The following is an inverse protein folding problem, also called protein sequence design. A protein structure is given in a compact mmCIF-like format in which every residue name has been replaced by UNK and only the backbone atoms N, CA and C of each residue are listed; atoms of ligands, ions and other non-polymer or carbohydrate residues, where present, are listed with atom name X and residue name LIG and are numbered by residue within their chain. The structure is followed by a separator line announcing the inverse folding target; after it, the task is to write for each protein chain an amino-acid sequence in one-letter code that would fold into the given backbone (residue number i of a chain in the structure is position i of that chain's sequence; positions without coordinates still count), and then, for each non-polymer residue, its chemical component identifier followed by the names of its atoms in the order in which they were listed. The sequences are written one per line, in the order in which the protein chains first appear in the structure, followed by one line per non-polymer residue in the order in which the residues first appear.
data_IF_825650081306
#
_entry.id   IF_825650081306
#
_cell.length_a   1.000
_cell.length_b   1.000
_cell.length_c   1.000
_cell.angle_alpha   90.00
_cell.angle_beta   90.00
_cell.angle_gamma   90.00
#
_symmetry.space_group_name_H-M   'P 1'
#
loop_
_entity.id
_entity.type
_entity.pdbx_description
1 polymer ?
#
# COMPACT_ATOMS: atom_id res chain seq x y z
N UNK A 1 39.97 22.23 31.58
CA UNK A 1 39.74 20.78 31.40
C UNK A 1 38.70 19.96 30.82
N UNK A 2 37.57 20.61 31.31
CA UNK A 2 36.46 19.75 31.53
C UNK A 2 35.82 19.47 29.64
N UNK A 3 35.98 20.92 29.47
CA UNK A 3 35.63 21.40 28.08
C UNK A 3 36.44 20.28 26.93
N UNK A 4 37.55 19.83 27.58
CA UNK A 4 38.46 18.94 26.32
C UNK A 4 38.33 17.66 26.85
N UNK A 5 37.25 17.10 27.83
CA UNK A 5 37.10 15.96 27.75
C UNK A 5 35.64 15.47 27.57
N UNK A 6 34.94 16.30 27.28
CA UNK A 6 33.47 16.22 26.62
C UNK A 6 34.03 16.33 24.65
N UNK A 7 34.52 17.13 24.32
CA UNK A 7 35.21 17.42 23.59
C UNK A 7 35.90 15.99 22.91
N UNK A 8 36.66 15.21 23.90
CA UNK A 8 37.15 13.70 23.24
C UNK A 8 36.35 12.58 23.79
N UNK A 9 35.29 12.70 24.34
CA UNK A 9 34.17 11.91 24.77
C UNK A 9 33.73 11.77 22.96
N UNK A 10 32.76 12.90 22.82
CA UNK A 10 32.41 13.20 21.89
C UNK A 10 32.82 12.80 20.46
N UNK A 11 34.21 13.17 19.98
CA UNK A 11 34.81 12.64 18.95
C UNK A 11 34.72 10.85 19.58
N UNK A 12 34.80 10.16 20.25
CA UNK A 12 34.45 8.57 20.35
C UNK A 12 33.76 8.35 20.11
N UNK A 13 32.71 8.80 20.45
CA UNK A 13 31.68 7.98 20.84
C UNK A 13 31.46 8.01 18.92
N UNK A 14 31.55 9.60 17.69
CA UNK A 14 31.15 9.45 16.33
C UNK A 14 32.17 7.86 15.48
N UNK A 15 33.44 8.02 16.24
CA UNK A 15 34.43 7.20 15.75
C UNK A 15 33.79 5.33 15.81
N UNK A 16 33.20 5.46 17.53
CA UNK A 16 32.53 4.40 17.40
C UNK A 16 30.94 3.88 16.71
N UNK A 17 30.17 5.00 16.59
CA UNK A 17 29.34 4.81 15.59
C UNK A 17 29.82 4.81 13.77
N UNK A 18 30.74 5.47 13.24
CA UNK A 18 31.09 5.02 11.78
C UNK A 18 31.64 3.49 11.96
N UNK A 19 32.68 3.36 13.44
CA UNK A 19 32.87 1.82 13.20
C UNK A 19 31.60 0.84 12.94
N UNK A 20 30.33 0.87 13.83
CA UNK A 20 29.24 -0.08 13.75
C UNK A 20 28.54 0.28 12.55
N UNK A 21 28.39 1.44 11.83
CA UNK A 21 28.33 1.08 10.11
C UNK A 21 29.28 0.64 9.52
N UNK A 22 30.35 1.03 9.48
CA UNK A 22 31.36 0.28 8.50
C UNK A 22 31.20 -1.17 8.62
N UNK A 23 30.76 -2.19 10.20
CA UNK A 23 30.48 -2.98 10.54
C UNK A 23 29.46 -3.48 10.18
N UNK A 24 28.44 -2.81 10.12
CA UNK A 24 26.92 -3.38 9.40
C UNK A 24 27.45 -3.35 7.58
N UNK A 25 27.74 -2.46 7.14
CA UNK A 25 28.47 -2.74 5.50
C UNK A 25 29.43 -4.00 5.35
N UNK A 26 30.10 -4.09 6.09
CA UNK A 26 31.24 -5.09 6.29
C UNK A 26 30.33 -6.69 6.30
N UNK A 27 29.32 -6.92 7.76
CA UNK A 27 28.87 -8.22 8.04
C UNK A 27 27.46 -8.27 6.65
N UNK A 28 27.10 -7.03 5.82
CA UNK A 28 26.34 -7.01 4.86
C UNK A 28 26.49 -7.21 3.18
N UNK A 29 28.19 -7.06 3.83
CA UNK A 29 29.09 -7.73 2.31
C UNK A 29 29.83 -8.79 2.27
N UNK A 30 29.84 -9.35 3.97
CA UNK A 30 30.40 -11.02 4.20
C UNK A 30 29.04 -11.99 3.74
N UNK A 31 28.01 -11.70 3.84
CA UNK A 31 27.12 -12.34 3.28
C UNK A 31 26.32 -12.03 1.88
N UNK A 32 27.44 -11.47 1.12
CA UNK A 32 27.14 -11.58 -0.26
C UNK A 32 27.62 -12.93 -1.06
N UNK A 33 28.49 -13.51 -0.37
CA UNK A 33 29.01 -15.13 -1.14
C UNK A 33 28.08 -16.50 -0.83
N UNK A 34 27.48 -16.80 -1.98
CA UNK A 34 26.57 -18.47 -1.47
C UNK A 34 25.39 -18.31 -0.76
N UNK A 35 24.59 -18.15 -1.54
CA UNK A 35 23.26 -18.73 -1.70
C UNK A 35 22.72 -18.28 -3.48
N UNK A 36 22.60 -18.97 -4.30
CA UNK A 36 21.54 -18.81 -5.62
C UNK A 36 19.83 -18.72 -4.47
N UNK A 37 19.22 -17.20 -5.38
CA UNK A 37 17.80 -17.17 -5.25
C UNK A 37 17.66 -16.24 -3.57
N UNK A 38 17.72 -15.08 -3.50
CA UNK A 38 16.67 -14.66 -2.32
C UNK A 38 16.04 -13.26 -3.05
N UNK A 39 15.11 -13.17 -2.55
CA UNK A 39 14.13 -11.68 -3.26
C UNK A 39 15.23 -10.73 -2.73
N UNK A 40 15.04 -9.78 -3.32
CA UNK A 40 15.52 -8.34 -2.64
C UNK A 40 14.34 -7.66 -1.61
N UNK A 41 14.74 -7.79 -0.29
CA UNK A 41 13.90 -7.22 0.89
C UNK A 41 13.54 -5.86 0.41
N UNK A 42 12.18 -5.68 0.06
CA UNK A 42 11.93 -4.47 0.06
C UNK A 42 11.52 -3.47 0.78
N UNK A 43 12.35 -2.26 1.17
CA UNK A 43 12.68 -0.99 1.92
C UNK A 43 11.57 -0.14 1.73
N UNK A 44 10.85 -0.23 2.35
CA UNK A 44 8.93 0.78 2.41
C UNK A 44 9.53 1.31 2.83
N UNK A 45 8.84 2.55 2.02
CA UNK A 45 9.02 4.71 2.65
C UNK A 45 9.14 5.14 3.54
N UNK A 46 9.06 4.24 5.07
CA UNK A 46 8.62 4.08 6.51
C UNK A 46 10.34 4.09 7.07
N UNK A 47 11.05 3.10 6.44
CA UNK A 47 12.18 2.58 6.91
C UNK A 47 13.47 3.57 6.45
N UNK A 48 13.08 4.11 5.36
CA UNK A 48 14.41 5.05 4.48
C UNK A 48 13.87 6.03 5.28
N UNK A 49 12.79 6.71 5.62
CA UNK A 49 12.32 7.83 6.10
C UNK A 49 12.98 7.75 7.75
N UNK A 50 12.95 7.12 8.35
CA UNK A 50 13.46 6.36 9.76
C UNK A 50 15.35 6.69 9.74
N UNK A 51 15.58 6.08 9.08
CA UNK A 51 17.12 6.12 8.80
C UNK A 51 17.49 7.37 8.38
N UNK A 52 16.77 7.96 7.50
CA UNK A 52 17.50 9.56 7.24
C UNK A 52 16.87 10.58 8.24
N UNK A 53 16.32 10.00 8.92
CA UNK A 53 15.87 11.38 10.07
C UNK A 53 16.52 11.02 11.26
N UNK A 54 17.06 9.60 11.73
CA UNK A 54 17.72 9.44 12.18
C UNK A 54 19.26 9.94 12.51
N UNK A 55 19.84 10.11 11.15
CA UNK A 55 20.83 10.97 10.57
C UNK A 55 20.83 12.22 10.02
N UNK A 56 19.68 13.19 10.42
CA UNK A 56 19.66 14.40 9.73
C UNK A 56 20.01 15.61 9.87
N UNK A 57 21.70 15.06 10.80
CA UNK A 57 22.72 16.40 10.89
C UNK A 57 23.87 15.11 10.79
N UNK A 58 24.04 14.21 10.07
CA UNK A 58 25.24 13.34 9.47
C UNK A 58 25.44 13.51 8.64
N UNK A 59 24.79 12.88 7.83
CA UNK A 59 24.11 12.79 6.28
C UNK A 59 24.40 14.27 5.54
N UNK A 60 25.45 14.49 4.42
CA UNK A 60 25.43 15.10 3.54
C UNK A 60 23.63 15.58 2.84
N UNK A 61 22.92 16.79 2.44
CA UNK A 61 22.05 16.72 2.03
C UNK A 61 21.80 15.78 0.75
N UNK A 62 23.25 15.67 -0.34
CA UNK A 62 22.97 14.67 -1.25
C UNK A 62 22.64 12.92 -0.61
N UNK A 63 23.33 13.01 0.00
CA UNK A 63 23.75 11.29 0.59
C UNK A 63 22.23 11.05 1.16
N UNK A 64 21.28 12.06 1.44
CA UNK A 64 20.32 11.37 1.98
C UNK A 64 19.24 11.76 0.82
N UNK A 65 19.50 12.19 -0.52
CA UNK A 65 19.10 12.30 -1.56
C UNK A 65 19.15 10.58 -2.00
N UNK A 66 20.47 10.54 -2.21
CA UNK A 66 20.54 9.10 -3.23
C UNK A 66 19.95 7.91 -2.10
N UNK A 67 20.33 8.30 -0.84
CA UNK A 67 20.22 6.73 0.16
C UNK A 67 18.34 6.47 -0.11
N UNK A 68 17.38 7.35 -0.21
CA UNK A 68 16.15 8.06 -0.43
C UNK A 68 16.20 7.12 -2.30
N UNK A 69 16.98 6.94 -2.69
CA UNK A 69 16.31 6.62 -4.00
C UNK A 69 17.20 4.67 -4.33
N UNK A 70 18.34 5.17 -3.69
CA UNK A 70 18.55 3.40 -3.16
C UNK A 70 17.76 2.45 -2.55
N UNK A 71 17.01 3.05 -1.16
CA UNK A 71 16.10 2.54 -0.03
C UNK A 71 14.41 2.76 -1.36
N UNK A 72 14.37 3.55 -1.66
CA UNK A 72 13.27 3.39 -2.96
C UNK A 72 13.38 2.60 -3.89
N UNK A 73 12.93 1.12 -4.51
CA UNK A 73 12.92 0.58 -5.40
C UNK A 73 11.45 0.30 -5.25
N UNK A 74 11.04 1.44 -6.87
CA UNK A 74 9.53 1.18 -7.26
C UNK A 74 9.40 -0.04 -7.96
N UNK A 75 9.07 -0.95 -7.79
CA UNK A 75 8.61 -2.62 -8.44
C UNK A 75 8.47 -1.94 -9.79
N UNK A 76 9.01 -2.50 -10.67
CA UNK A 76 8.62 -2.13 -12.42
C UNK A 76 7.79 -2.86 -12.63
N UNK A 77 6.90 -2.31 -12.89
CA UNK A 77 5.38 -3.39 -13.47
C UNK A 77 5.93 -3.56 -15.31
N UNK A 78 5.47 -4.89 -15.43
CA UNK A 78 6.10 -5.16 -16.88
C UNK A 78 4.97 -4.60 -17.99
N UNK A 79 4.60 -3.58 -18.21
CA UNK A 79 3.89 -3.12 -19.38
C UNK A 79 3.40 -3.71 -20.22
N UNK A 80 4.27 -4.86 -20.75
CA UNK A 80 3.51 -5.97 -21.49
C UNK A 80 2.44 -7.03 -21.15
N UNK A 81 2.22 -7.38 -20.11
CA UNK A 81 1.32 -7.93 -19.59
C UNK A 81 0.02 -7.51 -19.51
N UNK A 82 -0.86 -8.09 -19.32
CA UNK A 82 -2.83 -7.36 -18.63
C UNK A 82 -2.35 -7.36 -17.52
N UNK A 83 -2.51 -5.85 -16.94
CA UNK A 83 -2.60 -5.49 -15.88
C UNK A 83 -4.14 -5.26 -15.29
N UNK A 84 -4.40 -5.67 -14.16
CA UNK A 84 -5.42 -6.05 -13.36
C UNK A 84 -5.32 -5.33 -11.89
N UNK A 85 -6.16 -4.24 -11.04
CA UNK A 85 -5.93 -3.99 -9.77
C UNK A 85 -6.87 -4.80 -9.20
N UNK A 86 -6.55 -5.36 -7.99
CA UNK A 86 -7.11 -5.87 -7.24
C UNK A 86 -6.81 -5.19 -6.24
N UNK A 87 -8.46 -5.27 -5.33
CA UNK A 87 -8.83 -4.13 -4.17
C UNK A 87 -9.45 -4.98 -3.38
N UNK A 88 -9.41 -4.55 -2.25
CA UNK A 88 -9.82 -5.20 -0.52
C UNK A 88 -10.11 -3.71 -0.13
N UNK A 89 -11.65 -3.66 0.34
CA UNK A 89 -12.20 -3.04 0.96
C UNK A 89 -13.17 -3.77 2.64
N UNK A 90 -12.83 -2.53 3.55
CA UNK A 90 -13.28 -2.78 5.28
C UNK A 90 -13.06 -3.30 6.02
N UNK A 91 -11.98 -3.89 4.98
CA UNK A 91 -10.26 -4.37 6.37
C UNK A 91 -9.28 -2.87 7.23
N UNK A 92 -8.43 -3.53 7.78
CA UNK A 92 -8.12 -5.02 7.99
C UNK A 92 -8.57 -5.72 9.16
N UNK A 93 -8.79 -7.07 9.03
CA UNK A 93 -9.69 -7.95 9.51
C UNK A 93 -8.25 -8.97 9.68
N UNK A 94 -7.75 -9.48 11.22
CA UNK A 94 -7.45 -10.12 11.37
C UNK A 94 -7.42 -11.47 11.31
N UNK A 95 -6.41 -12.23 10.34
CA UNK A 95 -6.80 -13.69 9.98
C UNK A 95 -7.05 -13.33 8.37
N UNK A 96 -7.37 -12.64 7.77
CA UNK A 96 -7.57 -12.64 6.80
C UNK A 96 -6.84 -11.87 5.92
N UNK A 97 -6.48 -10.94 5.97
CA UNK A 97 -5.82 -9.54 5.14
C UNK A 97 -4.39 -10.29 4.96
N UNK A 98 -4.01 -10.36 6.41
CA UNK A 98 -2.75 -11.48 6.18
C UNK A 98 -2.53 -12.42 5.12
N UNK A 99 -3.38 -12.91 5.00
CA UNK A 99 -3.56 -14.14 4.59
C UNK A 99 -3.35 -13.80 3.02
N UNK A 100 -4.51 -13.04 2.73
CA UNK A 100 -4.29 -12.42 1.08
C UNK A 100 -2.65 -11.76 0.95
N UNK A 101 -2.57 -10.88 1.83
CA UNK A 101 -0.56 -10.44 1.67
C UNK A 101 0.49 -11.78 1.30
N UNK A 102 0.31 -12.89 2.27
CA UNK A 102 1.10 -13.90 2.06
C UNK A 102 0.78 -14.78 0.29
N UNK A 103 -0.33 -14.18 0.26
CA UNK A 103 -1.36 -15.29 -1.50
C UNK A 103 -0.36 -14.44 -2.12
N UNK A 104 -0.50 -12.95 -2.10
CA UNK A 104 -0.06 -11.61 -3.67
C UNK A 104 1.37 -12.19 -3.65
N UNK A 105 2.24 -12.17 -2.63
CA UNK A 105 3.55 -12.49 -2.05
C UNK A 105 4.46 -13.36 -2.85
N UNK A 106 3.26 -14.61 -2.90
CA UNK A 106 3.74 -15.36 -3.21
C UNK A 106 4.02 -15.99 -4.68
N UNK A 107 3.55 -14.49 -5.89
CA UNK A 107 2.91 -14.63 -7.03
C UNK A 107 3.98 -13.02 -7.38
N UNK A 108 4.14 -12.62 -6.69
CA UNK A 108 5.17 -11.66 -6.51
C UNK A 108 4.28 -10.56 -7.19
N UNK A 109 3.28 -10.22 -6.45
CA UNK A 109 2.23 -9.18 -6.91
C UNK A 109 1.09 -8.16 -5.62
N UNK A 110 1.03 -7.40 -6.19
CA UNK A 110 0.34 -6.24 -5.61
C UNK A 110 -0.82 -5.97 -5.40
N UNK A 111 -1.62 -5.61 -4.53
CA UNK A 111 -2.67 -5.11 -4.64
C UNK A 111 -3.06 -3.58 -3.39
N UNK A 112 -4.36 -2.93 -3.23
CA UNK A 112 -4.93 -1.80 -2.80
C UNK A 112 -5.99 -2.52 -1.81
N UNK A 113 -5.66 -1.67 -0.79
CA UNK A 113 -6.54 -1.89 0.79
C UNK A 113 -7.12 -1.23 1.12
N UNK A 114 -8.92 -0.51 0.51
CA UNK A 114 -9.33 0.66 1.48
C UNK A 114 -9.47 0.46 2.58
N UNK A 115 -9.05 1.07 3.60
CA UNK A 115 -8.95 0.54 5.02
C UNK A 115 -10.15 1.18 5.83
N UNK A 116 -10.83 0.94 6.51
CA UNK A 116 -11.58 1.87 7.45
C UNK A 116 -11.32 2.51 8.42
N UNK A 117 -11.12 3.61 8.79
CA UNK A 117 -10.36 4.62 9.85
C UNK A 117 -10.16 3.59 11.25
N UNK A 118 -11.69 2.93 11.98
CA UNK A 118 -11.75 2.53 13.14
C UNK A 118 -11.00 1.03 12.95
N UNK A 119 -11.16 0.27 12.08
CA UNK A 119 -10.45 -1.00 11.45
C UNK A 119 -8.72 -0.48 11.41
N UNK A 120 -8.21 0.10 10.71
CA UNK A 120 -6.82 0.72 10.78
C UNK A 120 -6.55 1.04 12.09
N UNK A 121 -7.17 1.70 12.86
CA UNK A 121 -6.93 2.03 14.63
C UNK A 121 -6.91 1.24 15.21
N UNK A 122 -7.79 0.00 15.24
CA UNK A 122 -7.61 -1.09 16.06
C UNK A 122 -6.82 -2.44 15.86
N UNK A 123 -6.49 -2.40 14.60
CA UNK A 123 -5.14 -2.97 14.21
C UNK A 123 -3.83 -2.55 12.92
N UNK A 124 -3.45 -1.82 13.93
CA UNK A 124 -2.17 -0.50 13.37
C UNK A 124 -1.23 -1.49 12.94
N UNK A 125 -0.70 -2.42 13.35
CA UNK A 125 0.18 -3.80 12.59
C UNK A 125 -0.31 -4.33 11.78
N UNK A 126 -1.15 -5.03 11.35
CA UNK A 126 -1.89 -5.16 9.89
C UNK A 126 -1.70 -4.44 9.06
N UNK A 127 -2.19 -2.72 9.25
CA UNK A 127 -1.40 -1.88 8.29
C UNK A 127 -0.66 -1.95 7.89
N UNK A 128 1.06 -1.94 8.69
CA UNK A 128 2.15 -1.74 8.77
C UNK A 128 2.78 -2.65 7.64
N UNK A 129 1.67 -4.00 8.25
CA UNK A 129 2.50 -5.45 6.99
C UNK A 129 1.74 -5.29 5.70
N UNK A 130 0.66 -4.41 5.74
CA UNK A 130 0.08 -3.98 4.28
C UNK A 130 0.97 -3.33 3.56
N UNK A 131 1.75 -2.35 4.38
CA UNK A 131 2.53 -1.29 3.52
C UNK A 131 4.26 -1.90 3.30
N UNK A 132 4.72 -2.54 4.59
CA UNK A 132 5.94 -3.42 4.25
C UNK A 132 6.07 -4.50 3.00
N UNK A 133 4.92 -5.36 2.92
CA UNK A 133 3.84 -5.88 2.29
C UNK A 133 4.32 -5.45 0.66
N UNK A 134 4.72 -3.86 0.19
CA UNK A 134 4.39 -2.69 -0.87
C UNK A 134 3.30 -2.95 -1.60
N UNK A 135 1.90 -3.33 -0.68
CA UNK A 135 0.66 -3.23 -1.05
C UNK A 135 0.50 -1.84 -1.00
N UNK A 136 -0.55 -1.47 -1.13
CA UNK A 136 -0.59 0.15 -1.46
C UNK A 136 -2.08 0.02 -0.05
N UNK A 137 -2.19 1.15 0.43
CA UNK A 137 -2.69 1.14 2.08
C UNK A 137 -3.63 2.33 1.06
N UNK A 138 -5.06 2.44 1.38
CA UNK A 138 -5.62 3.36 0.78
C UNK A 138 -6.77 3.67 1.81
N UNK A 139 -7.83 4.75 1.53
CA UNK A 139 -9.02 5.09 3.15
C UNK A 139 -10.23 4.53 2.19
N UNK A 140 -10.87 4.26 3.34
CA UNK A 140 -12.55 3.77 2.91
C UNK A 140 -13.51 4.75 4.01
N UNK A 141 -12.92 5.75 4.35
CA UNK A 141 -13.98 6.72 5.56
C UNK A 141 -13.41 5.88 6.62
N UNK A 142 -13.86 6.21 8.34
CA UNK A 142 -14.03 6.16 8.73
C UNK A 142 -14.66 4.87 9.87
N UNK A 143 -15.53 4.94 9.85
CA UNK A 143 -16.99 3.88 10.51
C UNK A 143 -18.02 3.68 8.87
N UNK A 144 -17.92 4.02 7.69
CA UNK A 144 -18.48 3.44 6.59
C UNK A 144 -19.83 4.15 6.47
N UNK A 145 -19.95 5.15 6.67
CA UNK A 145 -21.32 5.72 6.53
C UNK A 145 -21.36 5.82 4.76
N UNK A 146 -22.80 5.93 4.21
CA UNK A 146 -23.10 6.44 3.17
C UNK A 146 -22.93 8.43 3.25
N UNK A 147 -21.28 8.87 2.50
CA UNK A 147 -21.30 9.85 2.35
C UNK A 147 -21.53 11.31 2.13
N UNK A 148 -22.86 10.31 0.88
CA UNK A 148 -23.88 11.79 0.05
C UNK A 148 -24.98 12.30 1.24
N UNK A 149 -24.96 11.52 2.15
CA UNK A 149 -26.12 11.45 3.38
C UNK A 149 -25.31 12.43 4.77
N UNK A 150 -24.58 12.67 5.00
CA UNK A 150 -23.67 13.61 4.98
C UNK A 150 -23.30 15.30 4.92
N UNK A 151 -22.89 15.84 5.55
CA UNK A 151 -22.15 17.17 5.21
C UNK A 151 -20.94 17.44 5.21
N UNK A 152 -20.74 18.41 4.55
CA UNK A 152 -19.29 18.47 4.45
C UNK A 152 -18.25 18.39 5.76
N UNK A 153 -19.11 18.64 7.01
CA UNK A 153 -17.92 18.53 8.03
C UNK A 153 -18.27 17.03 8.19
N UNK A 154 -18.69 16.31 8.06
CA UNK A 154 -19.07 14.98 8.42
C UNK A 154 -18.30 14.29 7.51
N UNK A 155 -17.98 15.23 6.04
CA UNK A 155 -17.28 14.07 5.00
C UNK A 155 -16.13 14.16 5.38
N UNK A 156 -15.48 15.94 5.68
CA UNK A 156 -14.29 16.02 6.38
C UNK A 156 -14.23 15.14 7.65
N UNK A 157 -14.66 14.99 8.49
CA UNK A 157 -14.58 14.05 9.65
C UNK A 157 -14.07 12.79 9.19
N UNK A 158 -14.44 11.93 8.67
CA UNK A 158 -14.50 10.75 8.03
C UNK A 158 -13.13 10.65 7.35
N UNK A 159 -12.97 11.42 6.54
CA UNK A 159 -11.50 11.69 5.86
C UNK A 159 -10.18 11.88 6.87
N UNK A 160 -10.46 12.47 7.85
CA UNK A 160 -9.39 13.05 8.45
C UNK A 160 -9.05 12.17 9.52
N UNK A 161 -9.94 11.57 10.52
CA UNK A 161 -10.22 10.87 11.21
C UNK A 161 -9.27 9.42 10.71
N UNK A 162 -9.75 8.75 9.29
CA UNK A 162 -8.84 7.59 9.00
C UNK A 162 -7.60 7.77 8.78
N UNK A 163 -7.61 8.90 7.89
CA UNK A 163 -5.73 9.11 7.79
C UNK A 163 -5.16 9.61 9.06
N UNK A 164 -5.65 10.21 10.26
CA UNK A 164 -4.91 10.29 11.29
C UNK A 164 -4.52 8.48 12.04
N UNK A 165 -5.55 7.57 11.74
CA UNK A 165 -5.38 5.90 12.06
C UNK A 165 -4.03 5.55 10.88
N UNK A 166 -4.26 6.00 10.26
CA UNK A 166 -3.51 5.56 8.61
C UNK A 166 -1.73 5.81 9.01
N UNK A 167 -1.96 7.42 9.34
CA UNK A 167 -0.78 7.84 9.68
C UNK A 167 0.15 7.34 11.10
N UNK A 168 -0.84 6.82 11.77
CA UNK A 168 -0.17 6.18 13.01
C UNK A 168 0.26 4.94 13.10
N UNK A 169 -0.57 4.20 12.05
CA UNK A 169 -0.50 2.79 12.13
C UNK A 169 1.07 2.44 11.53
N UNK A 170 0.82 3.35 9.63
CA UNK A 170 2.00 2.84 8.97
C UNK A 170 2.67 4.17 8.38
N UNK A 171 2.66 5.27 9.20
CA UNK A 171 3.47 6.91 8.79
C UNK A 171 3.17 7.76 7.55
N UNK A 172 2.00 6.93 6.70
CA UNK A 172 1.19 7.48 5.45
C UNK A 172 0.09 8.27 5.61
N UNK A 173 -0.82 8.62 4.82
CA UNK A 173 -2.05 8.88 4.82
C UNK A 173 -2.51 7.75 3.47
N UNK A 174 -3.24 8.05 3.04
CA UNK A 174 -3.67 7.37 2.22
C UNK A 174 -3.69 7.48 0.51
N UNK A 175 -3.44 6.68 -0.35
CA UNK A 175 -2.90 6.91 -1.33
C UNK A 175 -3.61 7.78 -1.99
N UNK A 176 -4.90 6.87 -2.12
CA UNK A 176 -6.65 7.59 -2.72
C UNK A 176 -7.83 6.83 -1.45
N UNK A 177 -8.52 7.29 -2.39
CA UNK A 177 -9.47 7.21 -1.43
C UNK A 177 -10.96 6.27 -1.78
N UNK A 178 -11.52 5.22 -2.14
CA UNK A 178 -13.09 4.85 -2.46
C UNK A 178 -14.03 5.13 -1.00
N UNK A 179 -15.25 6.27 -1.47
CA UNK A 179 -16.05 6.23 -1.49
C UNK A 179 -17.17 4.66 -0.83
N UNK A 180 -17.37 4.76 0.47
CA UNK A 180 -18.45 3.28 1.03
C UNK A 180 -19.62 3.88 0.25
N UNK A 181 -20.12 2.28 -0.63
CA UNK A 181 -21.12 2.63 -1.48
C UNK A 181 -20.92 2.94 -2.86
N UNK A 182 -19.99 3.35 -3.18
CA UNK A 182 -19.72 4.45 -4.24
C UNK A 182 -20.18 5.36 -4.43
N UNK A 183 -20.88 6.27 -3.13
CA UNK A 183 -21.49 7.27 -2.90
C UNK A 183 -20.68 8.62 -3.15
N UNK A 184 -21.30 9.18 -4.31
CA UNK A 184 -20.23 10.62 -4.40
C UNK A 184 -21.29 11.63 -5.27
N UNK A 185 -20.90 12.60 -4.52
CA UNK A 185 -21.38 14.39 -4.91
C UNK A 185 -20.34 15.25 -4.89
N UNK A 186 -20.89 16.39 -5.03
CA UNK A 186 -20.01 17.12 -5.38
C UNK A 186 -19.52 17.73 -3.46
N UNK A 187 -20.37 17.63 -2.40
CA UNK A 187 -19.67 17.54 -1.10
C UNK A 187 -18.41 16.56 -1.00
N UNK A 188 -18.42 15.52 -1.39
CA UNK A 188 -17.44 14.73 -1.32
C UNK A 188 -16.43 14.84 -2.16
N UNK A 189 -16.52 15.67 -3.38
CA UNK A 189 -15.30 15.73 -4.23
C UNK A 189 -14.33 16.99 -3.60
N UNK A 190 -15.35 17.71 -3.10
CA UNK A 190 -14.57 19.14 -2.31
C UNK A 190 -13.84 18.51 -0.93
N UNK A 191 -14.30 17.89 -0.60
CA UNK A 191 -13.63 18.03 1.04
C UNK A 191 -12.92 16.53 1.19
N UNK A 192 -12.13 15.84 0.16
CA UNK A 192 -11.55 14.50 0.05
C UNK A 192 -10.52 15.17 -0.70
N UNK A 193 -9.11 14.67 -0.22
CA UNK A 193 -8.15 15.26 -0.60
C UNK A 193 -7.12 13.82 -1.54
N UNK A 194 -7.47 14.19 -2.67
CA UNK A 194 -7.29 12.95 -3.64
C UNK A 194 -8.19 11.99 -5.20
N UNK A 195 -7.42 11.79 -5.33
CA UNK A 195 -8.74 10.66 -6.58
C UNK A 195 -9.49 9.65 -5.69
N UNK A 196 -11.02 10.07 -6.70
CA UNK A 196 -11.80 8.95 -6.03
C UNK A 196 -12.11 7.94 -6.68
N UNK A 197 -11.88 6.41 -6.07
CA UNK A 197 -11.58 5.08 -6.88
C UNK A 197 -12.44 4.66 -6.72
N UNK A 198 -13.23 3.84 -7.56
CA UNK A 198 -14.10 3.01 -8.03
C UNK A 198 -13.52 1.68 -8.42
N UNK A 199 -14.78 0.57 -8.95
CA UNK A 199 -14.57 -0.27 -9.32
C UNK A 199 -15.23 -0.86 -10.86
N UNK A 200 -14.79 -1.02 -11.74
CA UNK A 200 -15.05 -1.70 -12.86
C UNK A 200 -15.26 -3.06 -13.09
N UNK A 201 -14.95 -4.23 -12.18
CA UNK A 201 -15.44 -5.68 -11.74
C UNK A 201 -16.02 -5.58 -10.42
N UNK A 202 -17.46 -4.90 -10.16
CA UNK A 202 -18.02 -6.16 -8.82
C UNK A 202 -18.01 -7.39 -8.62
N UNK A 203 -17.28 -8.13 -7.63
CA UNK A 203 -17.67 -9.93 -7.38
C UNK A 203 -18.27 -10.32 -6.76
N UNK A 204 -19.00 -9.00 -5.88
CA UNK A 204 -20.52 -9.66 -5.40
C UNK A 204 -20.26 -10.67 -4.07
N UNK A 205 -18.89 -10.29 -3.86
CA UNK A 205 -18.17 -11.27 -2.49
C UNK A 205 -19.05 -11.12 -1.38
N UNK A 206 -19.13 -9.74 -0.89
CA UNK A 206 -20.48 -9.25 0.02
C UNK A 206 -21.63 -10.19 0.18
N UNK A 207 -21.94 -10.29 -1.10
CA UNK A 207 -23.55 -10.86 -1.39
C UNK A 207 -23.50 -12.58 -1.67
N UNK A 208 -22.58 -12.83 -2.20
CA UNK A 208 -22.48 -14.25 -2.13
C UNK A 208 -22.07 -15.22 -1.26
N UNK A 209 -20.83 -15.06 -0.95
CA UNK A 209 -20.05 -15.42 0.69
C UNK A 209 -19.71 -17.25 -0.23
N UNK A 210 -19.14 -16.71 -1.38
CA UNK A 210 -18.90 -17.79 -2.34
C UNK A 210 -17.72 -18.09 -3.02
N UNK A 211 -16.55 -18.61 -2.78
CA UNK A 211 -15.43 -18.90 -2.84
C UNK A 211 -15.64 -19.16 -4.22
N UNK A 212 -16.05 -20.24 -5.19
CA UNK A 212 -16.31 -20.45 -6.51
C UNK A 212 -16.50 -19.38 -7.09
N UNK A 213 -17.90 -18.73 -7.05
CA UNK A 213 -18.53 -17.50 -7.50
C UNK A 213 -17.76 -16.69 -7.64
N UNK A 214 -16.62 -16.30 -6.55
CA UNK A 214 -15.86 -14.63 -6.50
C UNK A 214 -14.87 -15.02 -7.68
N UNK A 215 -14.53 -16.68 -7.80
CA UNK A 215 -13.40 -17.00 -8.87
C UNK A 215 -13.52 -17.05 -10.31
N UNK A 216 -14.65 -17.33 -10.74
CA UNK A 216 -15.97 -17.36 -11.61
C UNK A 216 -15.64 -16.26 -12.78
N UNK A 217 -16.15 -15.36 -11.50
CA UNK A 217 -16.61 -13.70 -11.58
C UNK A 217 -14.86 -13.00 -12.04
N UNK A 218 -14.09 -13.07 -11.58
CA UNK A 218 -12.98 -12.35 -11.92
C UNK A 218 -12.10 -13.06 -13.15
N UNK A 219 -12.15 -14.26 -13.35
CA UNK A 219 -11.94 -14.80 -14.49
C UNK A 219 -12.54 -14.87 -16.05
N UNK A 220 -13.94 -14.49 -15.41
CA UNK A 220 -15.17 -14.13 -16.77
C UNK A 220 -14.66 -13.02 -16.77
N UNK A 221 -14.58 -12.22 -15.82
CA UNK A 221 -15.15 -10.53 -16.37
C UNK A 221 -13.92 -9.47 -16.18
N UNK A 222 -12.94 -9.92 -15.77
CA UNK A 222 -11.29 -8.92 -15.59
C UNK A 222 -10.63 -9.26 -17.10
N UNK A 223 -10.75 -7.77 -17.35
CA UNK A 223 -9.65 -7.65 -17.93
C UNK A 223 -8.86 -6.92 -17.97
N UNK A 224 -7.32 -6.36 -18.70
CA UNK A 224 -6.73 -5.46 -18.87
C UNK A 224 -7.43 -4.03 -18.40
N UNK A 225 -6.67 -3.28 -17.63
CA UNK A 225 -7.22 -1.80 -16.79
C UNK A 225 -7.81 -1.87 -15.72
N UNK A 226 -8.63 -3.43 -15.63
CA UNK A 226 -9.71 -3.30 -14.60
C UNK A 226 -9.26 -2.85 -12.94
N UNK A 227 -10.35 -2.81 -12.33
CA UNK A 227 -10.33 -2.41 -11.05
C UNK A 227 -11.28 -3.34 -10.67
N UNK A 228 -10.43 -4.10 -9.68
CA UNK A 228 -12.09 -5.76 -8.85
C UNK A 228 -11.93 -5.51 -7.57
N UNK A 229 -13.32 -5.29 -7.48
CA UNK A 229 -13.81 -5.32 -5.94
C UNK A 229 -13.89 -6.41 -5.30
N UNK A 230 -12.98 -6.28 -4.11
CA UNK A 230 -13.91 -7.50 -3.16
C UNK A 230 -13.28 -6.99 -1.63
N UNK A 231 -14.11 -7.68 -0.64
CA UNK A 231 -13.87 -7.32 0.44
C UNK A 231 -12.98 -8.63 1.57
N UNK A 232 -11.63 -7.70 2.02
CA UNK A 232 -10.95 -8.92 2.56
C UNK A 232 -11.26 -9.31 4.79
N UNK A 233 -12.55 -8.93 4.70
CA UNK A 233 -13.27 -9.61 5.64
C UNK A 233 -13.75 -10.33 5.48
N UNK A 234 -13.67 -11.42 4.58
CA UNK A 234 -14.68 -12.49 4.46
C UNK A 234 -13.44 -13.08 3.90
N UNK A 235 -13.77 -15.13 4.88
CA UNK A 235 -12.72 -16.05 4.55
C UNK A 235 -13.32 -16.62 2.90
N UNK A 236 -14.02 -16.53 2.79
CA UNK A 236 -14.80 -17.10 1.25
C UNK A 236 -13.73 -15.67 0.52
N UNK A 237 -13.20 -15.25 0.11
CA UNK A 237 -13.04 -14.35 -0.24
C UNK A 237 -11.43 -14.11 -0.16
N UNK A 238 -10.80 -14.61 0.65
CA UNK A 238 -9.36 -15.29 1.04
C UNK A 238 -9.36 -16.47 0.12
N UNK A 239 -10.11 -17.55 0.42
CA UNK A 239 -10.47 -18.51 -0.65
C UNK A 239 -10.22 -18.23 -1.73
N UNK A 240 -10.86 -17.74 -2.53
CA UNK A 240 -10.96 -16.99 -3.95
C UNK A 240 -9.57 -16.49 -4.11
N UNK A 241 -9.09 -15.38 -3.52
CA UNK A 241 -7.29 -15.11 -3.79
C UNK A 241 -6.50 -15.87 -3.76
N UNK A 242 -6.63 -16.54 -3.08
CA UNK A 242 -5.81 -18.03 -3.08
C UNK A 242 -5.72 -18.83 -4.12
N UNK A 243 -6.87 -18.74 -4.85
CA UNK A 243 -7.58 -20.08 -6.02
C UNK A 243 -6.90 -19.10 -7.30
N UNK A 244 -7.14 -17.87 -7.24
CA UNK A 244 -7.41 -17.11 -8.21
C UNK A 244 -5.88 -16.94 -9.00
N UNK A 245 -5.34 -16.25 -7.99
CA UNK A 245 -3.90 -15.36 -8.82
C UNK A 245 -2.78 -16.57 -9.42
N UNK A 246 -3.07 -17.74 -9.11
CA UNK A 246 -1.82 -18.56 -9.80
C UNK A 246 -2.72 -18.70 -10.83
N UNK A 247 -3.90 -18.32 -11.59
CA UNK A 247 -4.37 -19.10 -12.98
C UNK A 247 -4.43 -17.99 -13.92
N UNK A 248 -4.54 -16.38 -12.75
CA UNK A 248 -4.40 -14.79 -14.01
C UNK A 248 -2.77 -15.46 -14.35
N UNK A 249 -2.14 -15.68 -13.56
CA UNK A 249 -0.69 -15.56 -14.00
C UNK A 249 -0.50 -16.58 -15.34
N UNK A 250 -1.07 -17.91 -15.24
CA UNK A 250 -1.11 -18.09 -16.59
C UNK A 250 -1.88 -17.69 -17.76
N UNK A 251 -2.90 -17.15 -17.68
CA UNK A 251 -3.26 -16.09 -18.18
C UNK A 251 -2.79 -14.88 -19.07
N UNK A 252 -1.48 -14.59 -18.20
CA UNK A 252 -1.03 -13.77 -18.59
C UNK A 252 -1.07 -12.28 -17.80
N UNK A 253 -1.64 -12.70 -17.18
CA UNK A 253 -1.77 -11.31 -16.16
C UNK A 253 -0.93 -11.11 -15.06
N UNK A 254 -0.54 -9.70 -14.97
CA UNK A 254 0.36 -8.96 -13.24
C UNK A 254 -1.08 -8.44 -12.82
N UNK A 255 -1.30 -8.73 -11.30
CA UNK A 255 -1.47 -8.01 -10.63
C UNK A 255 -0.84 -6.83 -9.54
N UNK A 256 -1.44 -6.00 -9.52
CA UNK A 256 -1.09 -4.33 -9.27
C UNK A 256 -1.51 -3.55 -8.62
N UNK A 257 -0.92 -2.62 -8.02
CA UNK A 257 -2.03 -1.43 -6.86
C UNK A 257 -2.53 -0.60 -8.25
N UNK A 258 -3.57 0.24 -7.45
CA UNK A 258 -3.84 1.26 -8.16
C UNK A 258 -3.49 2.06 -8.49
N UNK A 259 -2.26 2.52 -8.47
CA UNK A 259 -1.58 3.74 -8.68
C UNK A 259 -0.21 3.07 -9.52
N UNK A 260 0.04 1.68 -9.32
CA UNK A 260 1.28 1.05 -10.08
C UNK A 260 0.04 1.08 -11.68
N UNK A 261 -1.63 0.69 -11.64
CA UNK A 261 -1.55 0.38 -12.91
C UNK A 261 -2.22 1.94 -13.71
N UNK A 262 -2.82 2.86 -13.10
CA UNK A 262 -2.78 4.31 -13.24
C UNK A 262 -1.55 4.58 -13.75
N UNK A 263 -0.40 4.42 -12.84
CA UNK A 263 1.58 5.04 -14.20
C UNK A 263 1.58 4.22 -14.71
N UNK A 264 1.22 2.99 -15.20
CA UNK A 264 1.92 1.87 -16.17
C UNK A 264 1.17 2.06 -17.41
N UNK A 265 0.46 2.76 -17.27
CA UNK A 265 -1.01 3.28 -18.33
C UNK A 265 -0.81 4.59 -19.03
N UNK A 266 -0.16 5.47 -17.77
CA UNK A 266 0.10 6.34 -18.35
C UNK A 266 -0.59 7.57 -18.05
N UNK A 267 -1.78 7.42 -17.01
CA UNK A 267 -3.08 8.10 -16.23
C UNK A 267 -2.42 9.14 -15.35
N UNK A 268 -2.67 10.12 -15.61
CA UNK A 268 -2.72 11.25 -14.39
C UNK A 268 -3.90 11.73 -13.65
N UNK A 269 -4.27 11.79 -12.05
CA UNK A 269 -5.25 12.03 -11.57
C UNK A 269 -4.96 13.01 -10.33
N UNK A 270 -6.07 13.76 -10.62
CA UNK A 270 -6.09 14.81 -9.15
C UNK A 270 -7.33 14.76 -8.82
N UNK A 271 -7.51 15.20 -7.16
CA UNK A 271 -8.23 15.72 -6.42
C UNK A 271 -10.00 15.51 -7.51
N UNK A 272 -10.61 14.96 -6.81
CA UNK A 272 -12.24 15.00 -7.47
C UNK A 272 -12.10 14.49 -8.86
N UNK A 273 -11.45 13.52 -9.37
CA UNK A 273 -11.04 12.80 -10.54
C UNK A 273 -11.94 11.15 -10.08
N UNK A 274 -12.57 11.18 -10.60
CA UNK A 274 -13.42 9.59 -10.35
C UNK A 274 -12.98 8.50 -11.57
N UNK A 275 -12.04 7.48 -10.64
CA UNK A 275 -11.03 6.58 -11.55
C UNK A 275 -12.43 5.41 -11.30
N UNK A 276 -12.59 4.74 -12.34
CA UNK A 276 -13.74 3.61 -12.54
C UNK A 276 -12.52 2.33 -12.88
N UNK A 277 -11.92 2.88 -13.76
CA UNK A 277 -10.43 1.66 -14.39
C UNK A 277 -9.77 2.49 -15.24
N UNK A 278 -8.56 1.89 -15.55
CA UNK A 278 -7.92 2.53 -16.31
C UNK A 278 -8.20 2.93 -17.90
N UNK A 279 -9.30 2.36 -18.20
CA UNK A 279 -9.85 2.58 -19.09
C UNK A 279 -11.16 3.71 -19.12
N UNK A 280 -11.36 4.13 -17.80
CA UNK A 280 -12.59 4.98 -17.56
C UNK A 280 -12.60 6.02 -16.58
N UNK A 281 -12.34 7.13 -17.13
CA UNK A 281 -12.40 8.38 -15.84
C UNK A 281 -13.30 9.73 -16.10
N UNK A 282 -13.67 10.05 -14.58
CA UNK A 282 -14.57 11.09 -14.92
C UNK A 282 -13.72 12.15 -14.42
#
# INVERSE_FOLDING_TARGET
MEKMKKRRKWRKDRVAALLAIIAVLVLGSVFIVKSRQTKYVSVNEGLGQYVVKANEGILSKDTGKQMKKALYVPRKIDKTKKLIAFTFDDGPKPGNTERIIKALDKQNYRATFYMLGQNAKSYPDIVKEVQKSGNEVSGHSYDHPLLTKIGAAGVASQYQRMNDALVKACGSKAANFRPPYGGINETVKQNIDGPLVLWSVDTLDWKTRNTAATVKCILQKAKDGDIVLMHDIHEQTVQAVEQVLPQLKKKGYEVCTVSELLEAKGIKVKKGDVVISANQIQ
#
